data_IF_601812908677
#
_entry.id   IF_601812908677
#
_cell.length_a   1.000
_cell.length_b   1.000
_cell.length_c   1.000
_cell.angle_alpha   90.00
_cell.angle_beta   90.00
_cell.angle_gamma   90.00
#
_symmetry.space_group_name_H-M   'P 1'
#
loop_
_entity.id
_entity.type
_entity.pdbx_description
1 polymer ?
#
# COMPACT_ATOMS: atom_id res chain seq x y z
N UNK A 1 0.00 -6.51 -12.01
CA UNK A 1 0.37 -5.18 -12.29
C UNK A 1 0.98 -4.51 -11.66
N UNK A 2 0.83 -3.88 -10.28
CA UNK A 2 1.77 -2.91 -9.90
C UNK A 2 3.18 -3.38 -9.82
N UNK A 3 3.45 -4.61 -9.88
CA UNK A 3 5.12 -4.86 -10.01
C UNK A 3 5.56 -5.03 -11.29
N UNK A 4 4.73 -5.42 -12.05
CA UNK A 4 5.40 -5.29 -13.45
C UNK A 4 6.29 -4.00 -13.75
N UNK A 5 7.25 -4.71 -15.39
CA UNK A 5 7.99 -3.99 -15.65
C UNK A 5 8.15 -2.17 -16.08
N UNK A 6 6.58 -2.50 -16.78
CA UNK A 6 5.76 -1.36 -16.93
C UNK A 6 5.68 -0.45 -16.07
N UNK A 7 5.02 -0.74 -14.88
CA UNK A 7 4.79 -0.05 -13.71
C UNK A 7 6.57 1.12 -13.44
N UNK A 8 5.92 2.62 -13.52
CA UNK A 8 6.77 3.37 -13.34
C UNK A 8 7.26 3.48 -11.74
N UNK A 9 6.63 2.75 -10.79
CA UNK A 9 6.87 3.30 -9.39
C UNK A 9 8.55 2.39 -9.54
N UNK A 10 9.31 3.04 -8.46
CA UNK A 10 10.62 2.89 -8.36
C UNK A 10 11.34 1.18 -7.93
N UNK A 11 11.92 0.65 -8.47
CA UNK A 11 12.30 -0.86 -8.28
C UNK A 11 11.87 -1.27 -7.37
N UNK A 12 12.41 -0.49 -5.84
CA UNK A 12 12.37 -0.96 -4.55
C UNK A 12 10.87 -1.31 -3.94
N UNK A 13 9.73 -0.68 -4.90
CA UNK A 13 8.16 -0.30 -4.68
C UNK A 13 7.69 -1.80 -5.09
N UNK A 14 8.55 -2.76 -6.49
CA UNK A 14 8.10 -3.85 -6.63
C UNK A 14 8.95 -5.21 -5.92
N UNK A 15 9.63 -4.84 -5.42
CA UNK A 15 10.44 -5.68 -4.62
C UNK A 15 10.08 -5.79 -3.09
N UNK A 16 9.18 -5.07 -2.57
CA UNK A 16 9.04 -4.63 -1.28
C UNK A 16 7.17 -5.48 -1.69
N UNK A 17 6.67 -5.15 -2.72
CA UNK A 17 5.34 -6.55 -2.93
C UNK A 17 5.32 -7.31 -3.31
N UNK A 18 6.52 -7.80 -4.11
CA UNK A 18 6.93 -9.27 -5.04
C UNK A 18 7.67 -10.12 -4.01
N UNK A 19 8.41 -9.73 -2.65
CA UNK A 19 8.90 -10.42 -1.82
C UNK A 19 8.61 -10.97 -0.44
N UNK A 20 7.18 -9.82 -0.35
CA UNK A 20 6.18 -10.12 0.77
C UNK A 20 5.34 -11.56 1.28
N UNK A 21 6.15 -11.83 2.40
CA UNK A 21 5.31 -13.24 2.50
C UNK A 21 3.93 -13.15 3.41
N UNK A 22 3.17 -13.90 3.67
CA UNK A 22 1.63 -13.77 3.73
C UNK A 22 2.28 -13.35 5.31
N UNK A 23 3.03 -13.43 6.12
CA UNK A 23 3.08 -12.93 7.52
C UNK A 23 3.73 -11.61 7.40
N UNK A 24 3.98 -11.04 6.36
CA UNK A 24 4.65 -9.51 5.91
C UNK A 24 3.19 -8.94 5.72
N UNK A 25 2.03 -9.31 5.86
CA UNK A 25 0.86 -8.66 5.18
C UNK A 25 0.41 -8.45 6.45
N UNK A 26 -0.04 -7.63 6.69
CA UNK A 26 -1.18 -7.05 7.84
C UNK A 26 -2.38 -6.22 7.59
N UNK A 27 -3.60 -6.38 8.14
CA UNK A 27 -5.26 -5.41 8.36
C UNK A 27 -5.45 -4.36 8.78
N UNK A 28 -5.23 -3.40 8.79
CA UNK A 28 -5.40 -2.33 9.51
C UNK A 28 -6.64 -1.60 8.78
N UNK A 29 -7.36 -0.28 9.69
CA UNK A 29 -8.27 0.63 8.94
C UNK A 29 -7.58 1.66 8.36
N UNK A 30 -8.11 1.86 6.57
CA UNK A 30 -7.61 2.85 6.22
C UNK A 30 -7.91 4.60 6.66
N UNK A 31 -7.47 5.01 5.60
CA UNK A 31 -7.84 6.54 6.11
C UNK A 31 -9.07 6.72 5.58
N UNK A 32 -10.09 5.98 4.70
CA UNK A 32 -11.54 5.89 4.47
C UNK A 32 -12.10 5.14 5.66
N UNK A 33 -11.67 4.33 6.38
CA UNK A 33 -12.40 3.67 7.44
C UNK A 33 -12.78 2.32 6.32
N UNK A 34 -11.95 2.13 5.57
CA UNK A 34 -12.38 0.57 4.48
C UNK A 34 -11.01 -0.36 5.47
N UNK A 35 -11.25 -1.21 5.66
CA UNK A 35 -10.45 -2.54 6.08
C UNK A 35 -9.49 -2.27 4.77
N UNK A 36 -8.27 -2.60 5.14
CA UNK A 36 -7.22 -2.05 3.94
C UNK A 36 -5.72 -3.34 4.38
N UNK A 37 -5.05 -3.99 3.40
CA UNK A 37 -3.83 -4.80 3.88
C UNK A 37 -2.79 -3.62 2.68
N UNK A 38 -2.03 -4.26 3.69
CA UNK A 38 -0.09 -4.18 3.10
C UNK A 38 0.85 -4.52 4.05
N UNK A 39 2.27 -4.49 3.26
CA UNK A 39 3.53 -5.21 3.90
C UNK A 39 3.52 -4.09 4.76
N UNK A 40 4.31 -5.25 6.01
CA UNK A 40 4.92 -4.72 7.28
C UNK A 40 5.94 -3.39 7.13
N UNK A 41 5.56 -2.11 6.80
CA UNK A 41 7.19 -1.41 6.73
C UNK A 41 7.28 -0.64 8.20
N UNK A 42 8.87 -0.25 8.38
CA UNK A 42 8.19 0.18 9.41
C UNK A 42 7.31 1.51 9.82
N UNK A 43 7.08 2.06 9.11
CA UNK A 43 6.27 2.94 8.99
C UNK A 43 4.86 2.55 9.05
N UNK A 44 4.01 1.23 8.77
CA UNK A 44 2.83 1.02 9.09
C UNK A 44 2.87 0.32 10.49
N UNK A 45 4.13 -0.69 10.86
CA UNK A 45 4.49 -1.21 12.17
C UNK A 45 4.46 0.21 13.15
N UNK A 46 4.81 1.07 13.24
CA UNK A 46 5.22 2.27 13.69
C UNK A 46 3.58 3.04 14.05
N UNK A 47 2.82 3.06 12.60
CA UNK A 47 1.14 3.87 12.91
C UNK A 47 0.34 2.86 13.43
N UNK A 48 0.66 1.48 13.44
CA UNK A 48 0.05 0.64 14.29
C UNK A 48 -0.13 0.75 15.68
N UNK A 49 1.11 0.26 15.90
CA UNK A 49 1.51 0.80 17.68
C UNK A 49 0.62 2.06 17.89
N UNK A 50 0.72 3.00 17.25
CA UNK A 50 0.02 4.07 17.88
C UNK A 50 -0.99 4.91 17.46
N UNK A 51 -1.53 3.62 16.56
CA UNK A 51 -2.61 4.53 16.31
C UNK A 51 -4.40 4.60 17.27
N UNK A 52 -3.96 3.91 18.64
CA UNK A 52 -4.92 3.97 19.44
C UNK A 52 -4.92 5.63 19.98
N UNK A 53 -3.85 6.13 20.24
CA UNK A 53 -3.32 7.32 21.12
C UNK A 53 -3.14 8.39 19.84
N UNK A 54 -3.61 8.31 18.31
CA UNK A 54 -3.88 9.27 17.49
C UNK A 54 -4.71 9.20 17.50
N UNK A 55 -5.99 7.96 17.24
CA UNK A 55 -7.25 8.14 17.19
C UNK A 55 -7.96 8.83 18.69
N UNK A 56 -7.32 8.32 19.98
CA UNK A 56 -7.70 10.05 21.20
C UNK A 56 -7.64 10.91 21.00
N UNK A 57 -6.58 11.32 20.15
CA UNK A 57 -5.70 12.98 19.95
C UNK A 57 -6.85 13.63 18.89
N UNK A 58 -7.14 13.14 17.76
CA UNK A 58 -7.48 13.52 16.76
C UNK A 58 -8.92 13.01 16.16
N UNK A 59 -9.08 11.87 16.57
CA UNK A 59 -10.36 11.27 15.75
C UNK A 59 -11.99 11.69 16.50
N UNK A 60 -11.93 12.77 16.71
CA UNK A 60 -13.04 13.68 16.72
C UNK A 60 -13.08 15.22 16.84
N UNK A 61 -11.57 15.65 16.12
CA UNK A 61 -11.37 17.13 15.80
C UNK A 61 -10.87 17.24 14.39
N UNK A 62 -11.48 18.01 13.50
CA UNK A 62 -11.09 18.10 12.16
C UNK A 62 -9.70 19.15 12.11
N UNK A 63 -8.63 18.11 11.33
CA UNK A 63 -7.36 18.76 11.16
C UNK A 63 -7.26 19.63 10.00
N UNK A 64 -6.26 20.67 9.69
CA UNK A 64 -5.86 20.76 8.56
C UNK A 64 -5.43 19.59 7.11
N UNK A 65 -5.71 19.34 5.96
CA UNK A 65 -5.43 18.43 4.84
C UNK A 65 -3.70 18.53 4.80
N UNK A 66 -2.97 17.34 5.74
CA UNK A 66 -1.52 17.66 5.25
C UNK A 66 -1.05 18.03 4.05
N UNK A 67 -1.35 17.42 2.97
CA UNK A 67 -0.73 18.07 1.72
C UNK A 67 -1.53 19.00 1.16
N UNK A 68 -2.57 19.82 1.53
CA UNK A 68 -3.55 20.76 0.94
C UNK A 68 -4.46 20.14 0.25
N UNK A 69 -3.82 19.38 -0.58
CA UNK A 69 -4.68 18.65 -2.04
C UNK A 69 -6.47 18.06 -1.71
N UNK A 70 -6.71 17.84 -1.02
CA UNK A 70 -8.21 17.12 -0.13
C UNK A 70 -8.86 16.13 -1.50
N UNK A 71 -7.59 15.06 -1.22
CA UNK A 71 -8.06 14.08 -2.69
C UNK A 71 -8.92 13.41 -2.34
N UNK A 72 -9.35 13.11 -0.83
CA UNK A 72 -11.18 12.93 -0.61
C UNK A 72 -11.76 13.20 -0.33
N UNK A 73 -13.26 12.76 -0.57
CA UNK A 73 -14.55 13.51 0.24
C UNK A 73 -14.81 12.96 1.65
N UNK A 74 -14.34 11.92 1.84
CA UNK A 74 -14.48 11.47 3.41
C UNK A 74 -12.83 10.88 4.00
N UNK A 75 -12.04 11.53 4.92
CA UNK A 75 -10.72 11.83 5.10
C UNK A 75 -10.38 11.58 6.74
N UNK A 76 -10.35 10.28 7.61
CA UNK A 76 -10.76 10.56 8.71
C UNK A 76 -8.74 11.61 9.62
N UNK A 77 -8.33 11.92 8.99
CA UNK A 77 -7.58 12.69 9.71
C UNK A 77 -7.94 14.31 9.01
N UNK A 78 -8.42 14.62 8.03
CA UNK A 78 -9.00 15.61 7.54
C UNK A 78 -10.41 16.33 8.32
N UNK A 79 -11.30 15.30 8.27
CA UNK A 79 -12.53 15.22 9.26
C UNK A 79 -12.58 14.61 10.84
N UNK A 80 -11.10 14.17 10.70
CA UNK A 80 -11.46 13.79 12.21
C UNK A 80 -12.08 13.04 12.76
N UNK A 81 -12.70 12.02 11.99
CA UNK A 81 -13.50 10.89 11.71
C UNK A 81 -13.10 9.33 12.48
N UNK A 82 -13.59 9.19 14.07
CA UNK A 82 -12.67 8.03 15.31
C UNK A 82 -12.34 6.97 14.38
N UNK A 83 -13.41 6.36 13.52
CA UNK A 83 -13.56 4.88 12.93
C UNK A 83 -12.61 4.88 11.84
N UNK A 84 -12.21 5.97 11.40
CA UNK A 84 -11.15 6.00 10.24
C UNK A 84 -9.32 5.53 10.76
N UNK A 85 -9.17 5.49 10.23
CA UNK A 85 -7.19 5.65 9.76
C UNK A 85 -6.77 7.15 9.55
N UNK A 86 -5.92 7.58 10.71
CA UNK A 86 -5.62 8.99 11.41
C UNK A 86 -4.00 9.20 10.78
N UNK A 87 -3.95 9.21 9.16
CA UNK A 87 -2.48 9.17 8.68
C UNK A 87 -3.24 10.08 7.22
N UNK A 88 -2.37 10.94 6.63
CA UNK A 88 -2.35 11.54 4.82
C UNK A 88 -1.95 10.42 4.08
N UNK A 89 -2.65 9.71 3.76
CA UNK A 89 -2.62 8.34 2.86
C UNK A 89 -1.63 8.59 0.82
N UNK A 90 -2.09 10.19 0.84
CA UNK A 90 -1.28 10.72 -0.35
C UNK A 90 0.09 11.04 -0.30
N UNK A 91 0.44 11.71 1.05
CA UNK A 91 2.28 11.18 1.43
C UNK A 91 2.72 10.05 1.38
N UNK A 92 1.90 9.03 1.78
CA UNK A 92 2.54 7.80 2.08
C UNK A 92 2.53 6.92 0.86
N UNK A 93 1.67 7.31 -0.35
CA UNK A 93 1.78 6.86 -1.41
C UNK A 93 2.27 7.09 -2.63
N UNK A 94 3.16 8.30 -1.86
CA UNK A 94 3.85 9.23 -2.82
C UNK A 94 5.28 8.71 -2.51
N UNK A 95 5.46 8.43 -1.26
CA UNK A 95 6.70 8.05 -0.63
C UNK A 95 6.70 6.79 -1.23
N UNK A 96 5.87 5.60 -1.25
CA UNK A 96 5.65 4.06 -1.31
C UNK A 96 6.06 4.34 -3.34
N UNK A 97 5.79 5.70 -3.81
CA UNK A 97 5.89 5.62 -5.45
C UNK A 97 7.49 5.80 -5.73
N UNK A 98 7.94 6.39 -4.93
CA UNK A 98 9.72 6.71 -4.59
C UNK A 98 10.35 5.29 -4.04
N UNK A 99 9.66 4.47 -3.77
CA UNK A 99 10.51 3.40 -3.38
C UNK A 99 10.63 3.56 -1.77
N UNK A 100 10.41 4.36 -1.10
CA UNK A 100 11.06 4.84 0.24
C UNK A 100 10.24 3.81 1.31
N UNK A 101 11.34 3.10 1.64
CA UNK A 101 10.50 1.92 2.22
C UNK A 101 10.27 1.90 3.88
N UNK A 102 11.09 3.50 4.52
CA UNK A 102 11.12 3.83 5.53
C UNK A 102 9.83 4.49 6.04
N UNK A 103 8.71 5.25 4.98
CA UNK A 103 7.76 6.10 5.34
C UNK A 103 6.81 5.90 4.20
N UNK A 104 6.95 4.61 3.64
CA UNK A 104 5.84 4.61 2.66
C UNK A 104 5.11 3.31 3.22
N UNK A 105 3.69 3.79 2.19
CA UNK A 105 2.30 2.55 2.49
C UNK A 105 2.76 1.65 1.30
N UNK A 106 2.72 0.18 1.46
CA UNK A 106 2.60 -0.37 0.40
C UNK A 106 1.80 -1.35 0.48
N UNK A 107 0.16 -1.23 -0.37
CA UNK A 107 -0.38 -1.96 -0.52
C UNK A 107 -0.53 -3.05 -1.39
N UNK A 108 -1.12 -4.58 -0.72
CA UNK A 108 -0.48 -5.80 -0.97
C UNK A 108 -1.63 -6.63 -0.64
N UNK A 109 -2.16 -7.75 -1.75
CA UNK A 109 -3.19 -8.52 -0.90
C UNK A 109 -2.76 -9.70 -1.00
N UNK A 110 -3.49 -10.76 -0.40
CA UNK A 110 -2.84 -12.24 0.86
C UNK A 110 -2.50 -13.21 -0.57
N UNK A 111 -2.97 -12.82 -1.29
CA UNK A 111 -2.46 -13.60 -2.58
C UNK A 111 -1.57 -14.07 -3.20
N UNK A 112 -0.84 -15.27 -3.44
CA UNK A 112 0.60 -15.43 -4.22
C UNK A 112 0.91 -14.37 -5.23
N UNK A 113 1.63 -13.95 -5.98
CA UNK A 113 1.78 -13.48 -7.50
C UNK A 113 1.65 -14.35 -8.10
N UNK A 114 1.43 -14.03 -9.52
CA UNK A 114 1.43 -14.99 -10.33
C UNK A 114 2.69 -15.53 -11.12
N UNK A 115 3.77 -15.04 -11.14
CA UNK A 115 5.04 -15.06 -11.21
C UNK A 115 6.13 -15.39 -9.71
N UNK A 116 5.18 -15.45 -8.40
CA UNK A 116 6.07 -15.30 -7.08
C UNK A 116 6.99 -14.07 -7.37
N UNK A 117 8.28 -14.00 -6.37
CA UNK A 117 8.74 -12.69 -6.51
C UNK A 117 9.52 -12.14 -8.22
N UNK A 118 8.95 -12.75 -9.18
CA UNK A 118 9.70 -12.62 -10.33
C UNK A 118 9.17 -11.18 -11.21
N UNK A 119 9.58 -10.24 -11.36
CA UNK A 119 9.25 -8.78 -12.11
C UNK A 119 8.79 -9.35 -13.32
N UNK A 120 7.88 -9.50 -14.26
CA UNK A 120 7.73 -10.06 -15.58
C UNK A 120 7.06 -8.55 -15.86
N UNK A 121 6.74 -8.54 -17.06
CA UNK A 121 6.18 -7.58 -17.96
C UNK A 121 4.28 -7.77 -17.88
N UNK A 122 3.87 -6.83 -18.68
CA UNK A 122 2.59 -6.39 -19.03
C UNK A 122 2.15 -7.63 -19.40
N UNK A 123 2.94 -7.83 -20.72
CA UNK A 123 2.47 -8.65 -21.65
C UNK A 123 2.63 -10.22 -21.03
N UNK A 124 3.84 -10.85 -20.40
CA UNK A 124 3.31 -11.90 -19.93
C UNK A 124 2.37 -11.94 -19.17
N UNK A 125 2.59 -11.13 -18.34
CA UNK A 125 0.90 -11.05 -17.21
C UNK A 125 -0.28 -11.65 -18.17
N UNK A 126 -0.50 -10.71 -19.07
CA UNK A 126 -1.55 -10.57 -19.69
C UNK A 126 -2.03 -11.79 -20.63
N UNK A 127 -0.69 -13.11 -21.17
CA UNK A 127 -0.62 -14.09 -21.75
C UNK A 127 -1.15 -15.38 -20.75
N UNK A 128 -1.06 -14.87 -19.78
CA UNK A 128 -0.95 -15.59 -18.15
C UNK A 128 -2.75 -15.68 -18.13
N UNK A 129 -3.23 -14.72 -17.76
CA UNK A 129 -4.45 -14.18 -16.99
C UNK A 129 -5.39 -14.90 -18.15
N UNK A 130 -5.02 -14.31 -19.31
CA UNK A 130 -6.21 -14.40 -20.40
C UNK A 130 -6.21 -15.86 -21.13
N UNK A 131 -5.23 -16.32 -21.18
CA UNK A 131 -4.56 -17.64 -22.22
C UNK A 131 -4.26 -18.15 -21.43
N UNK A 132 -3.92 -18.42 -20.21
CA UNK A 132 -3.03 -19.33 -19.42
C UNK A 132 -1.90 -19.63 -20.18
N UNK A 133 -1.18 -18.92 -20.92
CA UNK A 133 0.53 -19.02 -21.44
C UNK A 133 1.50 -18.60 -20.13
N UNK A 134 2.09 -19.78 -19.85
CA UNK A 134 3.17 -19.27 -18.83
C UNK A 134 3.99 -19.02 -19.74
N UNK A 135 5.00 -17.95 -18.94
CA UNK A 135 6.70 -17.97 -19.81
C UNK A 135 7.38 -18.98 -19.70
N UNK A 136 8.09 -19.37 -20.74
CA UNK A 136 8.98 -20.59 -20.85
C UNK A 136 10.42 -20.30 -19.77
N UNK A 137 10.35 -20.62 -18.64
CA UNK A 137 11.65 -20.64 -17.85
C UNK A 137 12.83 -20.20 -18.57
N UNK A 138 13.61 -18.97 -18.52
CA UNK A 138 14.83 -18.73 -18.73
C UNK A 138 15.88 -19.25 -18.32
N UNK A 139 16.03 -20.31 -18.88
CA UNK A 139 17.57 -21.03 -18.67
C UNK A 139 18.18 -20.33 -17.78
#
# INVERSE_FOLDING_TARGET
FAVTQECDAHPEFKRILADATPEDIVEFVSVTGLPARAVKTPWLVRYMRQEQRIREKIGTKPQTCQSGLNCLSACGWRDGIEKFGHFCIDTRLAAALRGDRETGLFFRGREALPFGSAIRSVRELLDLLVADIRPTAEA
#
